data_IF_301402251159
#
_entry.id   IF_301402251159
#
_cell.length_a   1.000
_cell.length_b   1.000
_cell.length_c   1.000
_cell.angle_alpha   90.00
_cell.angle_beta   90.00
_cell.angle_gamma   90.00
#
_symmetry.space_group_name_H-M   'P 1'
#
loop_
_entity.id
_entity.type
_entity.pdbx_description
1 polymer ?
#
# COMPACT_ATOMS: atom_id res chain seq x y z
N UNK A 1 -2.25 -5.02 11.44
CA UNK A 1 -3.70 -5.24 11.86
C UNK A 1 -3.88 -6.01 13.12
N UNK A 2 -3.89 -7.66 13.13
CA UNK A 2 -4.18 -8.12 14.57
C UNK A 2 -4.24 -8.04 15.79
N UNK A 3 -2.97 -7.34 16.09
CA UNK A 3 -2.50 -7.07 17.54
C UNK A 3 -3.22 -5.49 17.50
N UNK A 4 -3.03 -4.83 16.83
CA UNK A 4 -3.17 -3.22 16.92
C UNK A 4 -4.94 -3.18 17.23
N UNK A 5 -5.86 -4.54 16.57
CA UNK A 5 -7.27 -4.44 16.96
C UNK A 5 -7.57 -5.34 17.88
N UNK A 6 -6.42 -6.17 18.38
CA UNK A 6 -6.81 -6.89 20.10
C UNK A 6 -6.53 -5.85 21.39
N UNK A 7 -5.48 -4.42 20.51
CA UNK A 7 -5.10 -4.10 21.66
C UNK A 7 -6.42 -2.91 21.92
N UNK A 8 -7.03 -2.55 20.90
CA UNK A 8 -8.35 -1.94 21.43
C UNK A 8 -10.03 -2.69 21.50
N UNK A 9 -9.29 -3.81 21.98
CA UNK A 9 -10.82 -4.88 22.00
C UNK A 9 -11.60 -4.96 20.97
N UNK A 10 -11.16 -4.94 20.22
CA UNK A 10 -11.92 -5.01 18.74
C UNK A 10 -12.21 -6.70 18.76
N UNK A 11 -13.22 -7.39 18.10
CA UNK A 11 -13.68 -8.26 17.84
C UNK A 11 -13.53 -8.71 16.44
N UNK A 12 -11.96 -9.72 16.50
CA UNK A 12 -11.14 -9.19 15.02
C UNK A 12 -10.97 -11.30 15.09
N UNK A 13 -11.21 -11.89 13.44
CA UNK A 13 -10.77 -12.84 13.28
C UNK A 13 -9.66 -13.25 13.46
N UNK A 14 -9.27 -14.67 13.48
CA UNK A 14 -7.61 -15.10 12.97
C UNK A 14 -7.32 -14.78 11.71
N UNK A 15 -6.08 -14.14 11.36
CA UNK A 15 -5.87 -14.12 10.07
C UNK A 15 -5.92 -15.37 9.33
N UNK A 16 -6.84 -15.24 7.73
CA UNK A 16 -7.35 -16.31 7.28
C UNK A 16 -6.32 -15.92 6.03
N UNK A 17 -5.38 -17.09 5.84
CA UNK A 17 -4.58 -16.79 4.42
C UNK A 17 -5.48 -17.19 2.83
N UNK A 18 -5.33 -16.28 1.66
CA UNK A 18 -5.63 -16.59 0.73
C UNK A 18 -4.92 -16.62 -0.08
N UNK A 19 -5.17 -18.17 -0.42
CA UNK A 19 -4.29 -19.26 -1.46
C UNK A 19 -4.19 -18.14 -3.14
N UNK A 20 -3.17 -17.83 -3.51
CA UNK A 20 -2.72 -16.99 -4.91
C UNK A 20 -2.34 -18.46 -5.91
N UNK A 21 -2.15 -17.73 -6.71
CA UNK A 21 -1.51 -18.59 -8.34
C UNK A 21 0.05 -19.10 -7.81
N UNK A 22 0.38 -20.19 -8.13
CA UNK A 22 1.59 -20.68 -7.53
C UNK A 22 2.82 -19.58 -7.61
N UNK A 23 2.80 -19.22 -8.27
CA UNK A 23 3.88 -17.96 -8.31
C UNK A 23 4.59 -17.14 -7.72
N UNK A 24 2.97 -16.34 -7.30
CA UNK A 24 2.75 -15.34 -6.36
C UNK A 24 2.60 -15.56 -4.99
N UNK A 25 2.35 -16.98 -4.69
CA UNK A 25 2.21 -17.74 -3.02
C UNK A 25 0.83 -17.60 -2.87
N UNK A 26 0.96 -16.50 -1.71
CA UNK A 26 -0.61 -15.99 -0.89
C UNK A 26 -0.58 -14.64 -1.41
N UNK A 27 -2.27 -14.46 -1.95
CA UNK A 27 -2.88 -12.92 -1.64
C UNK A 27 -2.89 -11.96 -0.55
N UNK A 28 -2.15 -12.76 0.61
CA UNK A 28 -1.78 -12.16 1.68
C UNK A 28 -3.05 -12.86 2.41
N UNK A 29 -2.79 -12.26 4.28
CA UNK A 29 -4.01 -12.84 5.12
C UNK A 29 -5.55 -11.74 5.35
N UNK A 30 -6.30 -12.31 5.42
CA UNK A 30 -7.70 -11.43 5.63
C UNK A 30 -8.28 -11.52 7.53
N UNK A 31 -8.26 -10.60 7.66
CA UNK A 31 -8.60 -9.74 9.13
C UNK A 31 -10.35 -9.58 8.94
N UNK A 32 -11.26 -10.29 9.18
CA UNK A 32 -12.49 -10.01 9.16
C UNK A 32 -12.81 -9.19 10.55
N UNK A 33 -13.23 -7.98 10.47
CA UNK A 33 -13.41 -7.31 11.85
C UNK A 33 -15.22 -7.74 12.21
N UNK A 34 -15.71 -7.79 13.45
CA UNK A 34 -16.94 -8.07 13.73
C UNK A 34 -17.51 -7.42 14.50
N UNK A 35 -16.72 -6.06 15.17
CA UNK A 35 -17.55 -4.95 15.83
C UNK A 35 -16.92 -4.07 15.52
N UNK A 36 -17.96 -2.80 14.94
CA UNK A 36 -17.68 -1.53 14.46
C UNK A 36 -16.43 -1.15 14.97
N UNK A 37 -16.03 0.00 14.50
CA UNK A 37 -14.70 0.83 14.88
C UNK A 37 -15.47 1.98 15.76
N UNK A 38 -15.62 2.67 16.82
CA UNK A 38 -16.34 3.09 17.29
C UNK A 38 -16.26 4.61 17.27
N UNK A 39 -14.59 5.32 17.40
CA UNK A 39 -13.73 6.21 17.31
C UNK A 39 -12.53 6.65 16.56
N UNK A 40 -12.87 7.80 15.89
CA UNK A 40 -11.11 8.35 14.53
C UNK A 40 -9.65 7.63 15.19
N UNK A 41 -9.80 7.66 16.62
CA UNK A 41 -8.21 7.22 17.32
C UNK A 41 -8.02 5.82 16.64
N UNK A 42 -9.34 4.96 17.15
CA UNK A 42 -9.39 3.47 16.67
C UNK A 42 -8.51 3.29 15.34
N UNK A 43 -9.59 4.28 14.51
CA UNK A 43 -9.27 3.63 12.84
C UNK A 43 -7.70 4.83 12.57
N UNK A 44 -7.32 5.74 13.20
CA UNK A 44 -6.10 5.66 12.93
C UNK A 44 -5.00 4.69 13.22
N UNK A 45 -5.13 4.17 14.55
CA UNK A 45 -3.97 3.20 15.14
C UNK A 45 -4.32 1.59 13.84
N UNK A 46 -5.57 1.47 13.89
CA UNK A 46 -6.02 0.25 12.71
C UNK A 46 -5.52 0.47 11.76
N UNK A 47 -6.06 1.82 11.15
CA UNK A 47 -5.35 1.63 9.66
C UNK A 47 -4.09 1.58 9.23
N UNK A 48 -3.41 2.59 10.34
CA UNK A 48 -1.75 3.17 10.21
C UNK A 48 -1.19 1.55 10.51
N UNK A 49 -1.14 1.22 11.42
CA UNK A 49 -0.32 0.05 11.52
C UNK A 49 0.16 -1.14 10.85
N UNK A 50 -1.03 -1.77 9.74
CA UNK A 50 -0.84 -2.37 8.86
C UNK A 50 0.66 -1.75 8.22
N UNK A 51 0.39 -1.15 7.17
CA UNK A 51 0.75 -0.34 6.28
C UNK A 51 2.58 0.21 6.33
N UNK A 52 2.23 0.69 7.88
CA UNK A 52 3.17 0.72 8.60
C UNK A 52 4.51 0.05 9.01
N UNK A 53 4.23 -1.38 9.35
CA UNK A 53 5.10 -2.36 9.70
C UNK A 53 5.29 -3.07 8.57
N UNK A 54 4.30 -3.12 7.63
CA UNK A 54 4.51 -3.39 6.05
C UNK A 54 5.67 -2.75 5.58
N UNK A 55 6.19 -1.35 5.34
CA UNK A 55 7.57 -0.84 5.13
C UNK A 55 8.50 -1.45 5.42
N UNK A 56 8.39 -0.95 7.08
CA UNK A 56 9.61 -1.77 8.15
C UNK A 56 10.11 -2.65 7.52
N UNK A 57 9.19 -4.08 7.20
CA UNK A 57 9.80 -5.18 6.69
C UNK A 57 10.25 -4.56 5.65
N UNK A 58 9.34 -4.34 4.62
CA UNK A 58 9.74 -4.31 2.98
C UNK A 58 11.02 -3.17 2.92
N UNK A 59 11.55 -2.67 3.77
CA UNK A 59 12.92 -1.66 3.62
C UNK A 59 14.24 -3.00 3.71
N UNK A 60 14.08 -3.66 4.86
CA UNK A 60 15.60 -4.48 4.86
C UNK A 60 15.40 -5.63 3.93
N UNK A 61 14.61 -6.23 3.59
CA UNK A 61 14.11 -7.14 1.82
C UNK A 61 14.53 -6.84 0.81
N UNK A 62 14.56 -4.83 0.69
CA UNK A 62 14.18 -4.36 -0.61
C UNK A 62 16.19 -4.17 -0.38
N UNK A 63 16.56 -3.41 0.55
CA UNK A 63 18.35 -3.72 1.21
C UNK A 63 19.42 -5.11 0.57
N UNK A 64 18.69 -5.75 1.04
CA UNK A 64 19.08 -7.58 0.88
C UNK A 64 18.93 -8.17 -0.48
N UNK A 65 17.92 -7.55 -1.26
CA UNK A 65 17.33 -8.10 -2.62
C UNK A 65 18.46 -7.59 -3.42
N UNK A 66 18.50 -5.80 -3.42
CA UNK A 66 19.05 -5.19 -3.91
C UNK A 66 20.96 -5.25 -4.46
N UNK A 67 21.35 -5.66 -2.98
CA UNK A 67 22.50 -6.22 -3.09
C UNK A 67 22.54 -7.51 -3.75
N UNK A 68 21.95 -8.35 -3.85
CA UNK A 68 21.93 -9.71 -4.42
C UNK A 68 21.27 -10.00 -5.75
N UNK A 69 21.17 -8.50 -6.29
CA UNK A 69 20.66 -8.74 -7.41
C UNK A 69 21.89 -8.37 -8.37
N UNK A 70 21.87 -8.40 -10.07
CA UNK A 70 22.59 -8.79 -11.05
C UNK A 70 22.23 -7.48 -11.78
N UNK A 71 23.51 -6.71 -12.24
CA UNK A 71 22.97 -5.20 -13.13
C UNK A 71 23.23 -6.01 -14.70
N UNK A 72 22.94 -6.20 -15.74
CA UNK A 72 22.33 -6.75 -16.98
C UNK A 72 22.70 -5.37 -17.81
N UNK A 73 23.01 -5.62 -18.81
CA UNK A 73 22.60 -4.67 -20.24
C UNK A 73 21.25 -4.93 -20.61
N UNK A 74 20.48 -4.06 -21.16
CA UNK A 74 18.82 -4.37 -21.48
C UNK A 74 19.13 -4.92 -22.85
N UNK A 75 19.25 -6.30 -22.85
CA UNK A 75 19.32 -6.99 -24.36
C UNK A 75 17.67 -7.19 -23.90
N UNK A 76 17.21 -7.06 -25.34
CA UNK A 76 16.22 -6.86 -25.52
C UNK A 76 14.94 -8.68 -25.49
N UNK A 77 15.34 -9.06 -24.22
CA UNK A 77 14.33 -10.01 -23.42
C UNK A 77 12.65 -9.92 -23.25
N UNK A 78 12.33 -10.44 -23.67
CA UNK A 78 11.23 -10.32 -22.76
C UNK A 78 11.17 -10.60 -21.30
N UNK A 79 11.63 -9.65 -20.30
CA UNK A 79 11.36 -9.61 -19.01
C UNK A 79 10.24 -8.63 -18.49
N UNK A 80 9.25 -8.88 -17.41
CA UNK A 80 8.31 -8.19 -17.09
C UNK A 80 9.01 -6.88 -15.77
N UNK A 81 8.77 -5.56 -16.87
CA UNK A 81 9.69 -4.59 -16.22
C UNK A 81 8.61 -4.05 -14.72
N UNK A 82 10.10 -4.00 -13.70
CA UNK A 82 8.90 -3.46 -12.38
C UNK A 82 8.74 -2.04 -12.48
N UNK A 83 7.69 -1.36 -11.83
CA UNK A 83 7.48 -0.12 -11.52
C UNK A 83 8.35 0.50 -10.28
N UNK A 84 9.09 1.40 -10.56
CA UNK A 84 9.58 2.21 -9.44
C UNK A 84 8.43 2.79 -8.44
N UNK A 85 8.55 2.86 -6.93
CA UNK A 85 8.43 3.89 -5.97
C UNK A 85 9.70 5.26 -5.76
N UNK A 86 9.05 6.38 -5.31
CA UNK A 86 10.20 6.89 -4.69
C UNK A 86 10.95 6.37 -3.02
N UNK A 87 10.42 5.20 -2.63
CA UNK A 87 11.54 4.86 -2.15
C UNK A 87 12.44 3.88 -2.48
N UNK A 88 11.71 3.08 -3.76
CA UNK A 88 12.68 1.79 -4.20
C UNK A 88 13.67 2.77 -4.94
N UNK A 89 13.38 3.59 -5.95
CA UNK A 89 14.39 4.43 -6.34
C UNK A 89 15.16 5.35 -5.15
N UNK A 90 15.23 5.63 -4.53
CA UNK A 90 15.92 5.69 -2.96
C UNK A 90 17.10 5.10 -2.86
N UNK A 91 16.26 3.69 -2.61
CA UNK A 91 16.95 2.36 -1.68
C UNK A 91 18.12 2.00 -3.14
N UNK A 92 17.63 2.20 -4.19
CA UNK A 92 18.36 1.54 -5.48
C UNK A 92 19.29 2.80 -5.73
N UNK A 93 18.78 3.69 -5.41
CA UNK A 93 20.58 5.01 -6.00
C UNK A 93 21.71 5.00 -4.39
N UNK A 94 21.01 4.18 -3.24
CA UNK A 94 21.64 4.12 -2.28
C UNK A 94 22.67 2.81 -1.79
N UNK A 95 22.23 1.62 -2.46
CA UNK A 95 22.50 0.33 -2.23
C UNK A 95 23.35 0.13 -3.73
N UNK A 96 22.97 0.34 -4.72
CA UNK A 96 23.30 -0.16 -6.35
C UNK A 96 24.30 0.89 -6.74
N UNK A 97 23.57 2.24 -6.78
CA UNK A 97 24.52 3.59 -7.25
C UNK A 97 24.12 4.10 -8.77
N UNK A 98 24.74 4.45 -9.11
CA UNK A 98 23.83 5.33 -10.80
C UNK A 98 24.73 4.31 -11.80
N UNK A 99 23.26 3.72 -12.36
CA UNK A 99 23.25 2.61 -13.47
C UNK A 99 24.00 3.63 -14.68
N UNK A 100 25.00 3.12 -15.60
CA UNK A 100 24.98 2.96 -16.74
C UNK A 100 23.84 3.48 -17.99
N UNK A 101 24.12 4.16 -18.63
CA UNK A 101 23.26 3.98 -20.10
C UNK A 101 23.04 2.60 -20.23
N UNK A 102 21.92 1.89 -20.85
CA UNK A 102 21.76 0.53 -21.19
C UNK A 102 22.08 -0.53 -20.31
N UNK A 103 21.97 -0.07 -18.57
CA UNK A 103 21.96 -1.42 -17.93
C UNK A 103 20.42 -0.82 -17.22
N UNK A 104 20.11 -2.40 -16.73
CA UNK A 104 19.04 -2.58 -16.05
C UNK A 104 19.25 -3.68 -14.72
N UNK A 105 18.73 -3.25 -13.60
CA UNK A 105 18.52 -4.73 -12.13
C UNK A 105 17.87 -5.56 -12.53
N UNK A 106 18.30 -6.81 -12.70
CA UNK A 106 17.18 -8.41 -12.55
C UNK A 106 17.47 -8.33 -11.29
N UNK A 107 16.44 -7.84 -10.37
CA UNK A 107 16.07 -7.90 -8.84
C UNK A 107 15.95 -9.38 -8.60
N UNK A 108 16.43 -9.47 -7.36
CA UNK A 108 16.88 -10.59 -6.92
C UNK A 108 15.39 -11.14 -6.41
N UNK A 109 14.48 -12.46 -6.05
CA UNK A 109 14.10 -12.71 -5.48
C UNK A 109 13.17 -12.07 -4.18
N UNK A 110 14.21 -12.28 -3.42
CA UNK A 110 13.83 -11.54 -1.82
C UNK A 110 13.80 -9.72 -2.35
N UNK A 111 14.15 -9.14 -3.18
CA UNK A 111 14.14 -8.20 -3.34
C UNK A 111 12.27 -7.77 -3.91
N UNK A 112 12.02 -8.85 -4.79
CA UNK A 112 10.47 -9.10 -5.36
C UNK A 112 9.97 -9.02 -4.49
N UNK A 113 10.10 -9.97 -3.12
CA UNK A 113 9.07 -10.10 -2.48
C UNK A 113 9.40 -8.48 -1.35
N UNK A 114 10.11 -7.90 -1.39
CA UNK A 114 9.89 -6.65 -0.69
C UNK A 114 9.20 -5.31 -1.71
N UNK A 115 9.43 -5.45 -3.07
CA UNK A 115 8.96 -4.51 -3.85
C UNK A 115 7.34 -5.15 -4.10
N UNK A 116 6.93 -6.21 -4.08
CA UNK A 116 5.09 -6.50 -3.44
C UNK A 116 5.22 -6.16 -2.19
N UNK A 117 6.01 -6.03 -1.23
CA UNK A 117 5.23 -5.28 0.15
C UNK A 117 5.08 -3.90 -0.10
N UNK A 118 5.64 -2.97 -0.63
CA UNK A 118 5.98 -1.90 -1.33
C UNK A 118 4.43 -1.42 -2.47
N UNK A 119 4.25 -2.61 -2.99
CA UNK A 119 3.06 -2.47 -3.77
C UNK A 119 1.72 -2.91 -2.79
N UNK A 120 1.23 -4.01 -2.26
CA UNK A 120 0.35 -4.27 -1.50
C UNK A 120 0.05 -3.03 -0.11
N UNK A 121 1.34 -2.66 -0.05
CA UNK A 121 1.25 -1.33 1.07
C UNK A 121 0.87 0.00 0.62
N UNK A 122 1.54 0.62 -0.52
CA UNK A 122 0.86 1.65 -1.38
C UNK A 122 -0.72 1.42 -1.81
N UNK A 123 -1.33 0.01 -2.36
CA UNK A 123 -2.88 -0.28 -2.70
C UNK A 123 -3.51 -0.12 -1.23
N UNK A 124 -2.87 -0.81 0.01
CA UNK A 124 -3.82 -0.38 0.87
C UNK A 124 -3.90 1.03 1.67
N UNK A 125 -2.64 1.66 1.70
CA UNK A 125 -3.01 3.25 1.46
C UNK A 125 -3.54 4.26 1.05
N UNK A 126 -4.28 3.68 -0.52
CA UNK A 126 -5.03 4.15 -1.06
C UNK A 126 -6.10 4.90 -0.67
N UNK A 127 -6.32 6.44 -0.44
CA UNK A 127 -7.34 7.25 0.67
C UNK A 127 -8.81 7.13 0.36
N UNK A 128 -8.77 5.69 0.33
CA UNK A 128 -10.37 5.13 -0.72
C UNK A 128 -11.19 4.34 0.40
N UNK A 129 -12.67 4.55 0.40
CA UNK A 129 -13.53 3.64 0.97
C UNK A 129 -12.91 2.86 2.21
N UNK A 130 -13.32 1.48 2.35
CA UNK A 130 -12.97 1.34 3.27
C UNK A 130 -11.30 0.53 3.81
N UNK A 131 -10.32 1.04 2.77
CA UNK A 131 -9.11 0.54 2.63
C UNK A 131 -8.39 1.08 3.89
N UNK A 132 -7.18 0.71 4.33
CA UNK A 132 -6.18 1.46 5.62
C UNK A 132 -6.04 3.02 5.23
N UNK A 133 -5.88 3.19 4.11
CA UNK A 133 -5.70 4.71 3.63
C UNK A 133 -6.92 5.71 3.86
N UNK A 134 -8.07 4.63 3.55
CA UNK A 134 -9.65 5.64 3.72
C UNK A 134 -9.52 5.42 5.25
N UNK A 135 -9.43 4.91 6.38
CA UNK A 135 -9.53 4.51 7.52
C UNK A 135 -8.65 5.92 8.45
N UNK A 136 -7.52 5.97 8.09
CA UNK A 136 -6.64 6.99 8.11
C UNK A 136 -6.73 8.75 7.65
N UNK A 137 -7.16 8.66 6.26
CA UNK A 137 -7.68 9.47 5.95
C UNK A 137 -8.90 10.05 6.32
N UNK A 138 -9.92 9.10 6.95
CA UNK A 138 -11.50 9.82 7.38
C UNK A 138 -10.87 10.47 9.09
N UNK A 139 -9.69 9.72 10.04
CA UNK A 139 -9.44 9.80 11.39
C UNK A 139 -8.81 11.47 11.46
N UNK A 140 -7.93 11.83 9.84
CA UNK A 140 -7.65 12.98 9.73
C UNK A 140 -8.55 14.19 9.22
N UNK A 141 -8.72 13.92 8.03
CA UNK A 141 -9.95 14.72 7.52
C UNK A 141 -11.42 15.00 7.86
N UNK A 142 -12.17 14.08 8.77
CA UNK A 142 -13.41 13.34 8.72
C UNK A 142 -14.32 12.98 7.65
N UNK A 143 -15.69 13.91 7.29
CA UNK A 143 -16.25 13.56 6.58
C UNK A 143 -15.46 14.02 4.80
N UNK A 144 -14.67 14.69 4.87
CA UNK A 144 -13.66 15.29 3.86
C UNK A 144 -13.08 14.35 2.96
N UNK A 145 -13.03 12.92 3.28
CA UNK A 145 -12.47 12.15 3.37
C UNK A 145 -13.33 11.37 2.30
N UNK A 146 -14.86 11.31 2.25
CA UNK A 146 -15.50 11.03 1.35
C UNK A 146 -15.39 12.12 -0.25
N UNK A 147 -15.07 13.24 -0.30
CA UNK A 147 -14.43 13.68 -1.67
C UNK A 147 -13.05 13.35 -1.69
N UNK A 148 -11.99 13.46 -0.87
CA UNK A 148 -11.15 12.74 -1.37
C UNK A 148 -11.24 11.44 -2.21
N UNK A 149 -11.69 11.05 -1.44
CA UNK A 149 -12.20 8.88 -1.79
C UNK A 149 -12.39 9.23 -3.17
N UNK A 150 -13.55 9.81 -3.50
CA UNK A 150 -14.10 10.16 -5.50
C UNK A 150 -13.47 10.70 -6.17
N UNK A 151 -12.08 11.75 -5.01
CA UNK A 151 -10.83 12.22 -6.39
C UNK A 151 -9.96 11.46 -6.53
N UNK A 152 -9.96 10.84 -5.66
CA UNK A 152 -8.41 9.45 -6.04
C UNK A 152 -9.20 8.79 -6.63
N UNK A 153 -10.13 7.91 -6.58
CA UNK A 153 -11.11 7.19 -7.46
C UNK A 153 -11.09 7.48 -8.85
N UNK A 154 -11.37 8.66 -9.32
CA UNK A 154 -11.55 8.86 -10.44
C UNK A 154 -10.21 9.31 -11.02
N UNK A 155 -8.93 9.75 -10.24
CA UNK A 155 -7.47 9.80 -10.27
C UNK A 155 -7.07 8.64 -10.90
N UNK A 156 -7.61 7.12 -10.02
CA UNK A 156 -7.26 6.02 -10.76
C UNK A 156 -7.88 5.35 -11.48
N UNK A 157 -8.86 5.60 -12.25
CA UNK A 157 -9.63 5.60 -13.27
C UNK A 157 -9.01 6.20 -14.66
N UNK A 158 -8.56 7.41 -14.13
CA UNK A 158 -7.63 8.30 -15.22
C UNK A 158 -6.16 7.77 -15.61
N UNK A 159 -5.16 7.47 -14.33
CA UNK A 159 -4.12 6.51 -14.30
C UNK A 159 -4.44 5.18 -14.77
N UNK A 160 -5.77 4.39 -14.91
CA UNK A 160 -5.95 3.26 -15.70
C UNK A 160 -6.31 3.49 -17.50
N UNK A 161 -6.95 4.43 -17.75
CA UNK A 161 -6.96 4.90 -19.04
C UNK A 161 -5.65 5.19 -19.43
N UNK A 162 -4.39 5.89 -19.01
CA UNK A 162 -3.69 6.86 -19.66
C UNK A 162 -2.33 5.91 -19.14
N UNK A 163 -2.13 5.26 -18.42
CA UNK A 163 -1.17 4.58 -17.76
C UNK A 163 -1.32 3.15 -17.69
N UNK A 164 -1.30 2.05 -16.27
CA UNK A 164 -1.50 1.07 -16.40
C UNK A 164 -2.66 0.78 -16.19
N UNK A 165 -2.95 -0.21 -17.14
CA UNK A 165 -4.66 -0.75 -17.22
C UNK A 165 -4.91 -1.61 -16.11
N UNK A 166 -4.26 -2.33 -15.45
CA UNK A 166 -4.34 -2.86 -14.14
C UNK A 166 -4.90 -1.84 -12.61
N UNK A 167 -4.91 -0.52 -13.00
CA UNK A 167 -6.04 0.15 -12.24
C UNK A 167 -7.52 0.10 -12.12
N UNK A 168 -7.68 -0.11 -13.63
CA UNK A 168 -8.69 -0.26 -14.25
C UNK A 168 -9.75 -1.08 -13.61
N UNK A 169 -9.32 -2.56 -12.92
CA UNK A 169 -9.63 -3.56 -12.58
C UNK A 169 -9.48 -3.24 -11.05
N UNK A 170 -8.22 -2.48 -10.55
CA UNK A 170 -8.72 -1.82 -9.09
C UNK A 170 -9.51 -0.92 -8.45
N UNK A 171 -10.48 0.03 -9.68
CA UNK A 171 -11.02 0.63 -9.83
C UNK A 171 -12.86 -0.17 -9.64
N UNK A 172 -12.61 -1.31 -10.33
CA UNK A 172 -14.16 -2.38 -10.66
C UNK A 172 -13.93 -2.50 -8.93
N UNK A 173 -12.89 -3.01 -8.75
CA UNK A 173 -12.44 -4.53 -7.33
C UNK A 173 -12.95 -2.77 -6.41
N UNK A 174 -12.62 -1.68 -5.90
CA UNK A 174 -12.58 -0.39 -5.24
C UNK A 174 -14.46 0.11 -5.28
N UNK A 175 -14.87 0.26 -6.34
CA UNK A 175 -16.22 0.16 -6.75
C UNK A 175 -17.19 -1.06 -5.79
N UNK A 176 -16.99 -2.27 -6.12
CA UNK A 176 -17.35 -3.17 -5.29
C UNK A 176 -17.76 -3.38 -3.75
N UNK A 177 -16.42 -3.07 -3.74
CA UNK A 177 -15.99 -2.67 -1.90
C UNK A 177 -16.31 -1.64 -1.20
N UNK A 178 -16.60 -0.39 -2.27
CA UNK A 178 -17.64 1.00 -1.58
C UNK A 178 -16.78 1.92 -1.67
N UNK A 179 -16.71 2.74 -2.09
CA UNK A 179 -15.80 4.04 -2.29
C UNK A 179 -16.29 5.01 -1.08
N UNK A 180 -16.77 4.69 -0.57
CA UNK A 180 -17.37 5.87 0.50
C UNK A 180 -16.75 5.21 2.01
N UNK A 181 -16.57 5.83 3.06
CA UNK A 181 -16.36 5.42 4.18
C UNK A 181 -17.21 5.49 5.12
N UNK A 182 -17.30 4.28 6.10
CA UNK A 182 -18.61 4.37 7.03
C UNK A 182 -17.99 5.56 8.17
N UNK A 183 -19.23 6.46 8.63
CA UNK A 183 -19.07 6.89 9.80
C UNK A 183 -19.19 6.49 10.94
N UNK A 184 -17.76 6.71 11.81
CA UNK A 184 -17.60 6.05 12.96
C UNK A 184 -18.90 7.02 14.24
N UNK A 185 -19.56 5.53 14.98
CA UNK A 185 -20.78 6.13 16.11
C UNK A 185 -20.23 7.00 17.07
N UNK A 186 -18.62 7.13 16.92
CA UNK A 186 -18.36 8.58 18.31
C UNK A 186 -17.37 9.54 17.63
N UNK A 187 -17.90 9.64 16.34
CA UNK A 187 -17.07 10.86 15.45
C UNK A 187 -16.93 11.94 16.07
N UNK A 188 -17.59 12.59 17.01
CA UNK A 188 -16.79 13.90 17.74
C UNK A 188 -15.75 13.79 18.63
N UNK A 189 -15.34 12.49 18.93
CA UNK A 189 -13.72 12.34 19.89
C UNK A 189 -12.59 12.67 18.65
N UNK A 190 -12.07 13.76 19.38
CA UNK A 190 -10.71 14.73 18.67
C UNK A 190 -9.74 13.30 18.53
N UNK A 191 -8.90 13.20 17.25
CA UNK A 191 -7.46 12.80 17.41
C UNK A 191 -6.34 13.38 18.04
N UNK A 192 -6.03 12.92 18.92
CA UNK A 192 -4.87 13.31 19.69
C UNK A 192 -3.43 13.68 19.14
N UNK A 193 -2.25 14.42 19.09
CA UNK A 193 -1.42 14.96 18.83
C UNK A 193 -0.42 13.63 18.33
N UNK A 194 -0.41 12.86 19.10
CA UNK A 194 0.29 11.75 18.17
C UNK A 194 -0.03 10.94 17.41
N UNK A 195 -1.26 10.71 17.22
CA UNK A 195 -2.31 9.96 16.49
C UNK A 195 -2.65 10.96 14.93
N UNK A 196 -2.47 12.34 15.42
CA UNK A 196 -2.03 13.30 14.25
C UNK A 196 -0.73 13.20 13.63
N UNK A 197 0.35 13.03 14.18
CA UNK A 197 1.81 12.75 13.57
C UNK A 197 1.59 11.21 12.78
N UNK A 198 0.93 10.26 13.61
CA UNK A 198 1.08 9.00 12.83
C UNK A 198 0.88 9.36 11.62
N UNK A 199 -0.78 10.05 11.44
CA UNK A 199 -1.44 10.01 9.98
C UNK A 199 -0.65 10.50 9.50
N UNK A 200 -0.12 11.90 9.37
CA UNK A 200 1.05 12.12 8.38
C UNK A 200 2.21 11.34 8.09
N UNK A 201 2.69 10.53 8.79
CA UNK A 201 3.43 9.54 8.59
C UNK A 201 3.05 8.90 7.48
N UNK A 202 1.71 8.53 8.22
CA UNK A 202 1.42 7.42 7.01
C UNK A 202 1.06 8.05 5.68
N UNK A 203 0.58 8.83 5.29
CA UNK A 203 0.40 9.62 4.33
C UNK A 203 1.60 10.11 3.82
N UNK A 204 2.83 10.20 4.62
CA UNK A 204 4.24 10.27 3.62
C UNK A 204 4.95 9.02 3.29
N UNK A 205 4.32 7.73 3.65
CA UNK A 205 4.65 6.63 3.24
C UNK A 205 3.73 6.04 2.27
N UNK A 206 2.80 6.72 1.90
CA UNK A 206 1.79 6.06 0.62
C UNK A 206 2.63 7.13 -0.20
N UNK A 207 3.00 8.34 -0.13
CA UNK A 207 3.31 8.93 -1.23
C UNK A 207 4.72 8.07 -1.64
N UNK A 208 5.63 7.53 -0.66
CA UNK A 208 6.84 7.42 -0.92
C UNK A 208 6.65 5.64 -1.99
N UNK A 209 5.77 5.16 -1.14
CA UNK A 209 5.78 3.72 -1.54
C UNK A 209 4.92 3.37 -2.79
N UNK A 210 4.00 4.61 -3.26
CA UNK A 210 2.95 4.41 -4.65
C UNK A 210 3.48 4.19 -5.62
N UNK A 211 3.21 3.25 -6.81
CA UNK A 211 3.83 2.93 -7.67
C UNK A 211 3.30 3.36 -8.55
N UNK A 212 3.10 4.24 -9.70
CA UNK A 212 1.55 4.64 -11.36
C UNK A 212 1.95 3.27 -11.42
N UNK A 213 2.95 2.93 -12.40
CA UNK A 213 2.88 1.87 -13.32
C UNK A 213 3.89 0.68 -12.62
N UNK A 214 2.76 -0.01 -12.41
CA UNK A 214 3.85 -1.50 -11.49
C UNK A 214 4.45 -2.20 -12.05
N UNK A 215 3.88 -2.25 -13.58
CA UNK A 215 4.35 -3.29 -14.52
C UNK A 215 4.12 -2.70 -16.03
N UNK A 216 5.53 -2.72 -16.59
CA UNK A 216 5.59 -2.61 -17.97
C UNK A 216 6.11 -3.36 -18.83
N UNK A 217 5.97 -3.09 -19.84
CA UNK A 217 6.61 -4.25 -21.18
C UNK A 217 5.85 -5.75 -21.51
N UNK A 218 4.25 -5.46 -21.49
CA UNK A 218 3.40 -6.19 -22.29
C UNK A 218 3.14 -5.46 -23.58
#
# INVERSE_FOLDING_TARGET
>A
HYLAAKRHGLNVTLPYFIPAPPIIGTFGAFIKMRSPVRDRRMLMDVGAAGPLVGVVVAIPLLIAGLRLSEVKLIQGEAGMNLGSSLLLSLLSRIVVGSLPEGYDIVIHPIGFAGWIGLLVTALNLLPVGQLDGGHVAYALFGEWQNRISKFVYGGLILLGIFGWQGWLVWAVLLWFLGIRHPVPTDWWVPLDRKRKIIGWVTVGVFILTFIPVPFSGF
#
